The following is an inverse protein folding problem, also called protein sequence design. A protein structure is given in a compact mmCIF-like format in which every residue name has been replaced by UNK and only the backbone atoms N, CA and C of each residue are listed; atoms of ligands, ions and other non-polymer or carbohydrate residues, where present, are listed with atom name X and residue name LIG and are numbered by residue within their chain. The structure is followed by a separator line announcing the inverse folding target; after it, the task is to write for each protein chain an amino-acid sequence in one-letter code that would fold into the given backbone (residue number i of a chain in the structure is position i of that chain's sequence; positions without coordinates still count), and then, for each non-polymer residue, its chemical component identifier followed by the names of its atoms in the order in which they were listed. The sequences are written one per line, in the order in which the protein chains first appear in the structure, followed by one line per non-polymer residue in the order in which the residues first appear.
data_IF_270826572346
#
_entry.id   IF_270826572346
#
_cell.length_a   1.000
_cell.length_b   1.000
_cell.length_c   1.000
_cell.angle_alpha   90.00
_cell.angle_beta   90.00
_cell.angle_gamma   90.00
#
_symmetry.space_group_name_H-M   'P 1'
#
loop_
_entity.id
_entity.type
_entity.pdbx_description
1 polymer ?
#
# COMPACT_ATOMS: atom_id res chain seq x y z
N UNK A 1 44.14 -9.00 -54.45
CA UNK A 1 44.17 -7.58 -54.18
C UNK A 1 43.90 -7.40 -52.43
N UNK A 2 44.51 -6.96 -51.50
CA UNK A 2 44.51 -7.34 -50.25
C UNK A 2 42.71 -7.03 -49.47
N UNK A 3 41.75 -7.76 -49.09
CA UNK A 3 41.23 -7.28 -48.23
C UNK A 3 42.01 -7.48 -46.55
N UNK A 4 42.35 -6.07 -46.10
CA UNK A 4 42.62 -5.76 -44.87
C UNK A 4 41.34 -6.01 -43.86
N UNK A 5 41.94 -7.27 -42.88
CA UNK A 5 40.95 -7.46 -41.69
C UNK A 5 41.42 -6.00 -40.84
N UNK A 6 40.27 -5.02 -40.38
CA UNK A 6 40.25 -3.93 -39.71
C UNK A 6 39.35 -4.12 -38.42
N UNK A 7 40.45 -5.61 -37.30
CA UNK A 7 39.83 -5.62 -36.19
C UNK A 7 39.97 -4.59 -35.70
N UNK A 8 38.85 -3.89 -35.30
CA UNK A 8 38.64 -2.47 -34.37
C UNK A 8 39.18 -2.83 -33.36
N UNK A 9 40.31 -2.82 -32.13
CA UNK A 9 40.63 -3.56 -31.10
C UNK A 9 39.25 -2.67 -30.07
N UNK A 10 39.09 -3.38 -29.23
CA UNK A 10 38.28 -3.28 -28.26
C UNK A 10 38.58 -2.16 -27.44
N UNK A 11 37.79 -0.52 -27.52
CA UNK A 11 38.51 0.44 -26.34
C UNK A 11 37.99 0.56 -25.03
N UNK A 12 38.53 -0.60 -24.62
CA UNK A 12 38.70 -1.18 -22.79
C UNK A 12 38.95 0.70 -22.02
N UNK A 13 39.38 1.02 -22.43
CA UNK A 13 39.77 2.51 -22.03
C UNK A 13 38.42 3.47 -21.68
N UNK A 14 38.08 3.11 -23.36
CA UNK A 14 36.93 4.64 -23.39
C UNK A 14 35.21 3.53 -23.02
N UNK A 15 35.25 2.21 -22.76
CA UNK A 15 34.37 1.59 -21.92
C UNK A 15 34.47 2.20 -20.80
N UNK A 16 36.23 2.18 -19.48
CA UNK A 16 36.08 2.27 -18.29
C UNK A 16 35.69 4.24 -18.24
N UNK A 17 36.10 4.71 -18.81
CA UNK A 17 36.08 6.14 -18.43
C UNK A 17 34.54 6.64 -19.03
N UNK A 18 34.11 5.86 -19.84
CA UNK A 18 32.68 5.93 -20.05
C UNK A 18 31.08 5.42 -18.63
N UNK A 19 31.72 4.23 -18.09
CA UNK A 19 31.15 3.95 -17.16
C UNK A 19 31.49 4.55 -15.80
N UNK A 20 33.10 5.11 -15.57
CA UNK A 20 33.43 6.14 -14.47
C UNK A 20 32.61 7.66 -14.63
N UNK A 21 31.72 8.06 -15.97
CA UNK A 21 31.13 8.81 -15.75
C UNK A 21 31.91 10.41 -16.84
N UNK A 22 33.36 9.74 -16.76
CA UNK A 22 34.14 11.07 -17.48
C UNK A 22 34.43 10.88 -19.41
N UNK A 23 33.93 9.61 -19.45
CA UNK A 23 33.78 10.01 -21.35
C UNK A 23 33.40 11.18 -21.57
N UNK A 24 33.59 11.91 -22.63
CA UNK A 24 33.22 13.19 -23.42
C UNK A 24 31.80 13.18 -24.26
N UNK A 25 31.41 14.07 -25.02
CA UNK A 25 30.15 13.65 -26.09
C UNK A 25 31.05 13.03 -27.16
N UNK A 26 32.05 13.36 -27.70
CA UNK A 26 32.34 12.71 -28.61
C UNK A 26 32.85 11.22 -28.61
N UNK A 27 34.03 10.87 -27.26
CA UNK A 27 33.94 9.28 -26.73
C UNK A 27 32.49 8.39 -26.67
N UNK A 28 31.29 9.36 -26.09
CA UNK A 28 30.00 9.05 -26.15
C UNK A 28 29.53 8.19 -27.66
N UNK A 29 29.80 9.01 -28.28
CA UNK A 29 29.45 8.71 -29.67
C UNK A 29 30.40 7.75 -30.39
N UNK A 30 31.32 7.62 -30.20
CA UNK A 30 32.36 7.01 -30.38
C UNK A 30 31.92 5.41 -30.08
N UNK A 31 31.86 5.08 -28.53
CA UNK A 31 31.56 4.04 -28.20
C UNK A 31 30.47 3.67 -28.58
N UNK A 32 29.19 4.44 -29.09
CA UNK A 32 27.86 4.16 -29.20
C UNK A 32 28.10 3.45 -30.62
N UNK A 33 28.97 4.05 -31.53
CA UNK A 33 29.06 3.46 -33.12
C UNK A 33 29.69 2.38 -32.82
N UNK A 34 30.64 2.00 -31.97
CA UNK A 34 31.57 0.87 -31.83
C UNK A 34 30.47 -0.18 -31.38
N UNK A 35 29.26 -0.31 -30.23
CA UNK A 35 28.11 -1.01 -29.88
C UNK A 35 27.28 -1.17 -30.96
N UNK A 36 27.32 -0.38 -32.25
CA UNK A 36 26.37 -0.42 -33.00
C UNK A 36 26.76 -1.61 -34.26
N UNK A 37 28.14 -1.78 -33.85
CA UNK A 37 28.63 -2.57 -35.31
C UNK A 37 28.19 -3.93 -35.36
N UNK A 38 28.69 -4.91 -33.64
CA UNK A 38 28.41 -6.02 -33.69
C UNK A 38 27.18 -5.93 -32.26
N UNK A 39 27.31 -7.28 -32.31
CA UNK A 39 26.22 -8.17 -31.46
C UNK A 39 27.35 -8.46 -30.04
N UNK A 40 28.22 -9.02 -30.74
CA UNK A 40 29.96 -9.72 -29.80
C UNK A 40 29.89 -8.29 -28.79
N UNK A 41 30.22 -7.37 -29.75
CA UNK A 41 30.45 -6.15 -29.03
C UNK A 41 29.96 -5.30 -28.02
N UNK A 42 28.45 -5.47 -27.99
CA UNK A 42 27.39 -5.32 -27.00
C UNK A 42 27.53 -6.54 -25.78
N UNK A 43 27.90 -7.62 -26.21
CA UNK A 43 28.55 -8.79 -25.21
C UNK A 43 29.57 -8.77 -24.33
N UNK A 44 30.10 -7.99 -24.94
CA UNK A 44 31.22 -7.72 -24.79
C UNK A 44 31.30 -6.34 -23.42
N UNK A 45 30.59 -5.38 -24.12
CA UNK A 45 30.20 -4.38 -23.22
C UNK A 45 29.69 -4.41 -21.81
N UNK A 46 28.40 -5.43 -22.03
CA UNK A 46 27.63 -5.90 -20.66
C UNK A 46 28.86 -6.79 -20.20
N UNK A 47 29.47 -7.40 -20.10
CA UNK A 47 30.51 -8.14 -19.49
C UNK A 47 30.99 -7.06 -18.62
N UNK A 48 32.03 -6.06 -18.78
CA UNK A 48 32.71 -5.11 -18.30
C UNK A 48 31.97 -4.19 -17.72
N UNK A 49 30.85 -4.05 -18.30
CA UNK A 49 30.11 -3.09 -17.03
C UNK A 49 29.54 -4.12 -15.79
N UNK A 50 29.27 -5.48 -15.52
CA UNK A 50 29.04 -5.86 -14.89
C UNK A 50 30.23 -6.68 -14.04
N UNK A 51 31.52 -6.56 -14.79
CA UNK A 51 32.44 -6.94 -13.73
C UNK A 51 32.59 -5.22 -13.16
N UNK A 52 32.76 -4.07 -13.81
CA UNK A 52 32.58 -2.87 -13.01
C UNK A 52 32.00 -2.65 -11.79
N UNK A 53 30.62 -2.85 -12.31
CA UNK A 53 29.42 -2.90 -10.97
C UNK A 53 29.66 -3.81 -10.15
N UNK A 54 30.28 -5.16 -10.19
CA UNK A 54 30.85 -5.89 -8.98
C UNK A 54 31.86 -5.30 -8.29
N UNK A 55 32.80 -4.74 -8.70
CA UNK A 55 34.17 -3.88 -8.13
C UNK A 55 33.88 -2.34 -7.70
N UNK A 56 32.48 -1.83 -7.72
CA UNK A 56 31.87 -0.45 -7.65
C UNK A 56 31.18 -0.99 -5.86
N UNK A 57 30.74 -2.32 -5.58
CA UNK A 57 29.77 -3.14 -5.00
C UNK A 57 30.57 -3.21 -3.65
N UNK A 58 31.83 -3.89 -3.99
CA UNK A 58 33.01 -4.34 -2.86
C UNK A 58 34.08 -3.19 -2.93
N UNK A 59 34.42 -2.80 -1.98
CA UNK A 59 35.70 -1.95 -2.14
C UNK A 59 36.74 -2.86 -1.96
N UNK A 60 37.06 -2.97 -3.31
CA UNK A 60 37.97 -4.17 -3.73
C UNK A 60 39.60 -3.56 -3.53
N UNK A 61 40.35 -3.79 -2.89
CA UNK A 61 41.74 -3.22 -3.21
C UNK A 61 42.01 -3.42 -4.95
N UNK A 62 43.21 -2.63 -5.07
CA UNK A 62 43.68 -2.21 -6.40
C UNK A 62 44.21 -3.93 -6.90
N UNK A 63 44.88 -5.12 -5.93
CA UNK A 63 45.46 -6.18 -5.78
C UNK A 63 44.61 -7.12 -6.29
N UNK A 64 43.10 -7.06 -5.97
CA UNK A 64 41.99 -8.07 -6.24
C UNK A 64 41.79 -7.73 -7.72
N UNK A 65 41.34 -6.37 -8.42
CA UNK A 65 41.29 -5.90 -9.35
C UNK A 65 42.19 -6.65 -10.65
N UNK A 66 43.34 -6.89 -10.37
CA UNK A 66 44.80 -7.43 -10.72
C UNK A 66 44.47 -8.53 -11.41
N UNK A 67 44.32 -9.95 -10.32
CA UNK A 67 43.80 -11.09 -9.72
C UNK A 67 42.93 -11.31 -10.93
N UNK A 68 41.40 -10.59 -10.83
CA UNK A 68 40.20 -10.98 -11.86
C UNK A 68 40.56 -10.68 -13.07
N UNK A 69 41.62 -9.21 -13.28
CA UNK A 69 42.05 -9.48 -14.68
C UNK A 69 42.78 -10.60 -15.19
N UNK A 70 43.47 -10.87 -14.91
CA UNK A 70 44.67 -11.97 -15.03
C UNK A 70 43.68 -13.23 -15.27
N UNK A 71 42.59 -13.44 -14.38
CA UNK A 71 42.02 -14.84 -14.73
C UNK A 71 41.02 -14.48 -15.63
N UNK A 72 40.30 -13.48 -16.05
CA UNK A 72 39.86 -13.10 -17.56
C UNK A 72 40.70 -13.79 -18.66
N UNK A 73 42.03 -12.74 -18.48
CA UNK A 73 42.53 -12.93 -19.47
C UNK A 73 43.67 -14.57 -19.94
N UNK A 74 43.46 -15.28 -19.26
CA UNK A 74 43.99 -16.48 -19.46
C UNK A 74 42.72 -17.52 -19.70
N UNK A 75 41.36 -17.11 -19.54
CA UNK A 75 40.28 -18.13 -19.74
C UNK A 75 40.11 -17.65 -21.49
N UNK A 76 40.52 -16.52 -21.71
CA UNK A 76 40.50 -16.05 -23.72
C UNK A 76 41.77 -16.52 -23.99
N UNK A 77 42.79 -16.69 -23.67
CA UNK A 77 43.61 -17.47 -24.49
C UNK A 77 43.16 -19.01 -24.78
N UNK A 78 43.17 -19.62 -23.53
CA UNK A 78 42.84 -21.18 -23.47
C UNK A 78 41.52 -21.66 -24.51
N UNK A 79 40.67 -20.77 -25.34
CA UNK A 79 39.96 -20.77 -26.18
C UNK A 79 40.16 -21.14 -27.33
N UNK A 80 41.42 -20.58 -27.84
CA UNK A 80 41.94 -20.78 -29.30
C UNK A 80 42.71 -22.08 -29.93
N UNK A 81 42.62 -22.96 -28.90
CA UNK A 81 43.50 -23.57 -29.47
C UNK A 81 43.06 -25.24 -29.17
N UNK A 82 42.08 -26.44 -30.13
CA UNK A 82 42.25 -27.71 -30.11
C UNK A 82 41.68 -27.69 -31.20
N UNK A 83 42.29 -28.06 -32.74
CA UNK A 83 41.58 -29.06 -33.25
C UNK A 83 41.96 -30.48 -32.83
N UNK A 84 41.37 -31.23 -32.61
CA UNK A 84 41.40 -32.41 -32.11
C UNK A 84 40.56 -34.02 -33.42
N UNK A 85 41.33 -34.74 -33.87
CA UNK A 85 40.64 -35.88 -34.37
C UNK A 85 40.23 -36.80 -33.73
N UNK A 86 38.97 -37.48 -34.10
CA UNK A 86 38.29 -38.50 -34.06
C UNK A 86 38.75 -39.36 -33.43
N UNK A 87 39.11 -39.40 -32.06
CA UNK A 87 39.35 -41.02 -31.52
C UNK A 87 37.79 -41.69 -31.24
N UNK A 88 37.30 -42.64 -31.51
CA UNK A 88 35.96 -43.16 -31.11
C UNK A 88 36.16 -43.40 -29.65
N UNK A 89 35.56 -42.74 -28.89
CA UNK A 89 34.89 -42.62 -27.08
C UNK A 89 34.06 -44.21 -26.99
N UNK A 90 34.39 -44.86 -26.82
CA UNK A 90 33.62 -46.11 -26.25
C UNK A 90 32.87 -45.54 -24.98
N UNK A 91 31.58 -44.53 -24.85
CA UNK A 91 30.95 -43.88 -24.18
C UNK A 91 30.72 -45.08 -22.91
N UNK A 92 31.11 -44.81 -21.86
CA UNK A 92 30.92 -46.14 -20.68
C UNK A 92 29.31 -45.28 -20.18
N UNK A 93 28.29 -46.11 -20.18
CA UNK A 93 27.23 -45.30 -19.64
C UNK A 93 26.86 -45.03 -18.45
N UNK A 94 27.54 -46.17 -17.35
CA UNK A 94 27.90 -45.58 -15.85
C UNK A 94 28.83 -44.36 -15.60
N UNK A 95 29.71 -43.39 -16.53
CA UNK A 95 29.77 -42.15 -16.18
C UNK A 95 28.90 -41.02 -17.00
N UNK A 96 27.84 -41.17 -18.04
CA UNK A 96 26.70 -40.93 -18.27
C UNK A 96 26.07 -40.71 -17.44
N UNK A 97 25.50 -41.74 -16.38
CA UNK A 97 24.61 -41.41 -15.41
C UNK A 97 25.17 -40.60 -14.33
N UNK A 98 26.19 -40.71 -13.72
CA UNK A 98 26.99 -40.28 -12.73
C UNK A 98 26.75 -38.68 -13.06
N UNK A 99 26.89 -38.05 -14.24
CA UNK A 99 27.29 -36.80 -14.80
C UNK A 99 25.73 -35.92 -14.86
N UNK A 100 24.98 -37.24 -15.11
CA UNK A 100 23.36 -36.44 -15.17
C UNK A 100 22.74 -36.08 -13.96
N UNK A 101 23.08 -36.77 -12.50
CA UNK A 101 23.18 -37.16 -11.33
C UNK A 101 23.26 -35.92 -10.46
N UNK A 102 25.14 -35.57 -11.08
CA UNK A 102 25.77 -33.90 -10.78
C UNK A 102 24.77 -33.10 -10.96
N UNK A 103 24.26 -33.18 -12.29
CA UNK A 103 23.98 -32.03 -12.93
C UNK A 103 22.61 -31.67 -12.51
N UNK A 104 21.78 -32.69 -12.17
CA UNK A 104 20.67 -32.66 -11.83
C UNK A 104 20.52 -32.41 -10.11
N UNK A 105 21.75 -32.91 -9.34
CA UNK A 105 21.60 -32.54 -8.19
C UNK A 105 22.38 -30.82 -8.07
N UNK A 106 22.94 -29.92 -8.77
CA UNK A 106 23.54 -28.64 -8.63
C UNK A 106 22.17 -28.11 -9.03
N UNK A 107 21.13 -28.56 -10.36
CA UNK A 107 20.42 -28.00 -10.44
C UNK A 107 19.02 -27.65 -9.75
N UNK A 108 19.09 -28.73 -8.81
CA UNK A 108 17.77 -28.92 -7.45
C UNK A 108 18.83 -27.99 -6.55
N UNK A 109 20.17 -27.63 -6.62
CA UNK A 109 20.80 -27.30 -5.53
C UNK A 109 20.19 -25.56 -6.13
N UNK A 110 20.41 -25.14 -7.51
CA UNK A 110 19.75 -23.51 -7.46
C UNK A 110 18.38 -23.36 -7.63
N UNK A 111 17.54 -24.56 -7.85
CA UNK A 111 16.29 -24.12 -7.59
C UNK A 111 15.96 -24.36 -6.59
N UNK A 112 16.71 -24.95 -5.07
CA UNK A 112 15.91 -25.06 -4.25
C UNK A 112 16.75 -23.42 -3.52
N UNK A 113 17.80 -22.85 -3.96
CA UNK A 113 18.46 -21.81 -3.73
C UNK A 113 17.10 -20.59 -4.25
N UNK A 114 16.95 -20.42 -4.55
CA UNK A 114 16.08 -19.50 -5.81
C UNK A 114 14.84 -19.46 -4.62
N UNK A 115 14.08 -20.71 -3.86
CA UNK A 115 12.71 -20.80 -3.60
C UNK A 115 13.54 -20.13 -1.67
N UNK A 116 14.39 -19.79 -1.66
CA UNK A 116 14.93 -19.57 -0.07
C UNK A 116 14.99 -17.92 -0.30
N UNK A 117 15.48 -17.56 -1.16
CA UNK A 117 15.31 -16.20 -1.48
C UNK A 117 14.00 -15.37 -1.30
N UNK A 118 12.79 -16.02 -2.09
CA UNK A 118 11.68 -15.03 -1.88
C UNK A 118 10.93 -15.42 -0.69
N UNK A 119 11.79 -15.68 0.70
CA UNK A 119 10.71 -15.67 1.79
C UNK A 119 11.60 -14.56 2.65
N UNK A 120 12.60 -13.88 2.11
CA UNK A 120 12.72 -12.91 3.03
C UNK A 120 11.64 -11.66 3.39
N UNK A 121 10.37 -11.71 4.38
CA UNK A 121 9.22 -11.30 4.32
C UNK A 121 10.23 -9.70 4.87
N UNK A 122 9.93 -8.77 3.89
CA UNK A 122 10.80 -7.60 4.34
C UNK A 122 9.76 -7.29 5.31
N UNK A 123 10.29 -7.08 6.34
CA UNK A 123 9.52 -6.58 7.07
C UNK A 123 8.75 -5.06 7.01
N UNK A 124 7.78 -5.29 6.55
CA UNK A 124 7.06 -3.92 6.94
C UNK A 124 6.82 -2.93 8.13
N UNK A 125 7.42 -2.31 8.70
CA UNK A 125 7.64 -1.32 9.37
C UNK A 125 6.05 -0.45 9.03
N UNK A 126 5.26 -0.87 10.00
CA UNK A 126 4.06 0.10 10.02
C UNK A 126 3.81 0.99 10.98
N UNK A 127 3.91 1.85 10.62
CA UNK A 127 3.30 3.31 11.32
C UNK A 127 1.66 3.35 11.68
N UNK A 128 1.50 3.94 13.01
CA UNK A 128 0.00 4.07 13.30
C UNK A 128 -0.30 5.54 14.08
N UNK A 129 -1.63 6.15 13.47
CA UNK A 129 -2.34 7.59 14.19
C UNK A 129 -3.03 7.06 14.81
N UNK A 130 -3.54 7.24 16.11
CA UNK A 130 -4.37 7.28 17.03
C UNK A 130 -5.18 8.38 17.41
N UNK A 131 -5.92 8.23 17.43
CA UNK A 131 -7.21 9.65 18.17
C UNK A 131 -7.58 9.49 19.45
N UNK A 132 -7.26 10.06 20.69
CA UNK A 132 -8.15 9.91 21.50
C UNK A 132 -9.59 9.30 21.82
N UNK A 133 -10.10 9.42 22.57
CA UNK A 133 -11.68 9.77 22.74
C UNK A 133 -11.85 11.45 22.99
N UNK A 134 -12.90 11.64 22.35
CA UNK A 134 -13.18 13.16 22.30
C UNK A 134 -11.90 14.55 21.60
N UNK A 135 -11.07 13.61 20.89
CA UNK A 135 -9.90 14.18 20.09
C UNK A 135 -9.98 14.24 18.77
N UNK A 136 -9.61 15.08 17.93
CA UNK A 136 -9.81 14.99 16.43
C UNK A 136 -8.33 15.44 15.87
N UNK A 137 -7.67 14.47 14.85
CA UNK A 137 -6.44 14.86 14.32
C UNK A 137 -6.70 15.31 12.86
N UNK A 138 -5.82 15.85 12.18
CA UNK A 138 -5.21 15.73 10.93
C UNK A 138 -4.18 15.38 10.69
N UNK A 139 -3.66 14.66 9.53
CA UNK A 139 -2.43 13.98 9.36
C UNK A 139 -2.21 14.60 7.93
N UNK A 140 -1.05 14.58 7.05
CA UNK A 140 -0.66 14.03 6.41
C UNK A 140 0.39 12.77 5.69
N UNK A 141 -0.33 11.79 5.04
CA UNK A 141 0.55 10.69 4.86
C UNK A 141 1.83 10.50 3.44
N UNK A 142 3.04 9.55 3.58
CA UNK A 142 3.56 9.84 2.63
C UNK A 142 3.52 9.99 1.26
N UNK A 143 2.22 9.78 0.98
CA UNK A 143 1.65 10.12 -0.58
C UNK A 143 1.28 11.30 -0.56
N UNK A 144 1.46 12.49 0.30
CA UNK A 144 0.58 13.64 0.19
C UNK A 144 -0.96 13.31 0.83
N UNK A 145 -1.76 12.38 0.64
CA UNK A 145 -2.75 11.99 1.21
C UNK A 145 -2.78 12.29 2.29
N UNK A 146 -4.19 13.48 2.24
CA UNK A 146 -4.59 14.23 4.04
C UNK A 146 -5.64 13.58 4.48
N UNK A 147 -5.34 12.99 5.46
CA UNK A 147 -6.27 12.34 6.90
C UNK A 147 -6.70 12.45 7.60
N UNK A 148 -8.30 13.42 8.13
CA UNK A 148 -8.64 13.42 9.11
C UNK A 148 -9.27 12.74 10.13
N UNK A 149 -8.61 12.01 11.20
CA UNK A 149 -9.27 10.94 12.06
C UNK A 149 -10.17 11.87 13.38
N UNK A 150 -10.88 11.35 13.37
CA UNK A 150 -12.45 11.15 14.18
C UNK A 150 -12.17 10.61 15.29
N UNK A 151 -12.76 10.79 16.34
CA UNK A 151 -12.50 10.30 18.15
C UNK A 151 -12.59 9.05 17.97
N UNK A 152 -11.48 8.63 19.02
CA UNK A 152 -11.14 7.12 18.88
C UNK A 152 -11.14 6.14 17.67
N UNK A 153 -10.02 6.65 16.94
CA UNK A 153 -10.11 6.17 15.68
C UNK A 153 -8.66 5.68 15.40
N UNK A 154 -8.01 4.52 14.94
CA UNK A 154 -7.06 4.14 14.77
C UNK A 154 -6.64 4.28 13.14
N UNK A 155 -5.31 4.63 12.59
CA UNK A 155 -5.17 4.71 11.04
C UNK A 155 -3.92 3.87 11.08
N UNK A 156 -3.28 2.49 10.34
CA UNK A 156 -2.31 1.65 10.37
C UNK A 156 -2.37 2.12 8.83
N UNK A 157 -0.86 2.43 8.70
CA UNK A 157 -0.27 2.64 7.12
C UNK A 157 1.35 2.34 7.17
N UNK A 158 1.79 1.26 6.24
CA UNK A 158 3.01 0.91 5.84
C UNK A 158 4.32 2.62 5.77
N UNK A 159 5.40 2.79 5.99
CA UNK A 159 6.50 3.46 6.25
C UNK A 159 6.58 4.14 4.83
N UNK A 160 7.04 2.76 3.58
CA UNK A 160 6.18 3.02 2.33
C UNK A 160 5.69 2.35 2.12
N UNK A 161 4.78 3.23 0.69
CA UNK A 161 3.59 2.62 0.07
C UNK A 161 4.14 1.48 -0.79
N UNK A 162 4.13 0.51 -1.09
CA UNK A 162 4.18 -0.69 -2.30
C UNK A 162 4.11 0.30 -3.81
N UNK A 163 4.78 -0.58 -4.93
CA UNK A 163 5.00 0.29 -6.01
C UNK A 163 3.53 -0.22 -6.99
N UNK A 164 2.50 -0.44 -6.46
CA UNK A 164 1.39 -1.06 -7.66
C UNK A 164 0.44 -0.58 -6.72
N UNK A 165 0.46 -0.61 -5.38
CA UNK A 165 -0.85 0.02 -4.44
C UNK A 165 -0.29 0.77 -3.04
N UNK A 166 -1.50 1.63 -2.75
CA UNK A 166 -0.92 2.53 -1.35
C UNK A 166 -2.02 1.33 -0.71
N UNK A 167 -2.14 1.09 0.59
CA UNK A 167 -3.64 0.48 1.50
C UNK A 167 -2.80 0.86 2.99
N UNK A 168 -4.14 1.34 3.39
CA UNK A 168 -4.07 1.42 4.82
C UNK A 168 -4.90 1.04 5.44
N UNK A 169 -5.06 0.61 6.89
CA UNK A 169 -6.59 -0.13 7.51
C UNK A 169 -6.84 0.73 8.48
N UNK A 170 -8.16 0.89 8.64
CA UNK A 170 -8.67 1.95 9.42
C UNK A 170 -9.91 1.57 9.98
N UNK A 171 -9.66 1.75 11.43
CA UNK A 171 -10.64 1.60 12.89
C UNK A 171 -11.08 2.48 12.90
N UNK A 172 -12.73 2.53 13.27
CA UNK A 172 -13.54 4.07 13.70
C UNK A 172 -13.30 4.73 12.41
N UNK A 173 -13.53 6.51 12.49
CA UNK A 173 -14.05 7.10 11.51
C UNK A 173 -12.70 8.21 11.20
N UNK A 174 -12.66 8.38 9.85
CA UNK A 174 -11.84 9.13 8.87
C UNK A 174 -12.34 9.93 7.73
N UNK A 175 -11.94 11.10 7.54
CA UNK A 175 -12.19 12.20 6.45
C UNK A 175 -10.98 11.46 5.43
N UNK A 176 -10.87 11.44 4.62
CA UNK A 176 -9.60 11.38 3.48
C UNK A 176 -9.73 12.34 2.04
N UNK A 177 -8.76 12.93 1.84
CA UNK A 177 -8.34 13.91 0.81
C UNK A 177 -6.90 12.95 -0.53
N UNK A 178 -7.74 12.26 -0.75
CA UNK A 178 -6.30 11.67 -1.14
C UNK A 178 -5.77 11.89 -2.35
N UNK A 179 -4.61 11.77 -2.65
CA UNK A 179 -3.18 12.88 -3.25
C UNK A 179 -3.88 11.39 -5.10
N UNK A 180 -4.33 12.10 -5.79
CA UNK A 180 -4.51 11.92 -7.14
C UNK A 180 -3.43 10.80 -7.92
N UNK A 181 -3.33 9.77 -7.82
CA UNK A 181 -2.39 8.65 -8.56
C UNK A 181 -3.68 7.44 -9.59
N UNK A 182 -3.55 7.85 -10.41
CA UNK A 182 -4.13 6.76 -11.49
C UNK A 182 -3.50 5.29 -11.27
N UNK A 183 -1.90 5.83 -11.58
CA UNK A 183 -1.24 4.30 -11.45
C UNK A 183 -0.84 3.57 -9.89
N UNK A 184 -1.34 4.08 -8.91
CA UNK A 184 -0.99 3.22 -7.88
C UNK A 184 -2.61 3.66 -6.80
N UNK A 185 -3.46 2.77 -7.43
CA UNK A 185 -4.75 2.96 -6.14
C UNK A 185 -4.53 2.89 -4.48
N UNK A 186 -5.08 4.14 -4.30
CA UNK A 186 -5.37 3.98 -2.82
C UNK A 186 -6.51 2.59 -2.02
N UNK A 187 -6.33 2.49 -1.24
CA UNK A 187 -6.94 1.03 -0.80
C UNK A 187 -7.10 1.28 0.91
N UNK A 188 -8.35 1.66 1.38
CA UNK A 188 -8.52 1.60 2.74
C UNK A 188 -9.18 0.22 3.03
N UNK A 189 -8.39 -0.38 3.74
CA UNK A 189 -8.96 -1.54 4.43
C UNK A 189 -9.76 -1.61 5.21
N UNK A 190 -11.26 -1.77 5.85
CA UNK A 190 -12.49 -1.85 6.60
C UNK A 190 -12.98 -3.22 6.91
N UNK A 191 -12.48 -4.20 8.17
CA UNK A 191 -13.40 -4.93 7.97
C UNK A 191 -12.78 -5.90 6.83
N UNK A 192 -14.32 -6.22 6.40
CA UNK A 192 -14.79 -7.02 5.59
C UNK A 192 -15.09 -6.28 3.99
N UNK A 193 -14.14 -5.07 3.87
CA UNK A 193 -14.48 -4.25 3.17
C UNK A 193 -13.64 -3.43 2.12
N UNK A 194 -13.26 -3.36 1.21
CA UNK A 194 -11.79 -2.53 0.42
C UNK A 194 -12.38 -1.49 0.00
N UNK A 195 -12.12 0.16 0.24
CA UNK A 195 -12.58 1.23 -0.44
C UNK A 195 -11.51 1.26 -1.20
N UNK A 196 -11.51 1.12 -2.77
CA UNK A 196 -10.05 1.79 -3.69
C UNK A 196 -10.81 2.52 -4.07
N UNK A 197 -9.75 3.88 -4.53
CA UNK A 197 -9.53 4.84 -5.02
C UNK A 197 -8.45 5.81 -5.70
N UNK A 198 -8.69 6.54 -6.82
CA UNK A 198 -7.47 7.27 -7.29
C UNK A 198 -7.06 8.17 -7.47
N UNK A 199 -8.20 9.37 -6.44
CA UNK A 199 -7.67 10.43 -5.87
C UNK A 199 -8.90 11.48 -5.78
N UNK A 200 -9.60 10.88 -4.60
CA UNK A 200 -10.81 11.24 -4.19
C UNK A 200 -10.98 11.34 -2.97
N UNK A 201 -12.07 12.16 -2.82
CA UNK A 201 -12.36 12.90 -1.46
C UNK A 201 -13.92 11.99 -0.54
N UNK A 202 -13.46 11.47 0.21
CA UNK A 202 -14.67 10.53 0.88
C UNK A 202 -14.41 10.64 2.60
N UNK A 203 -15.47 9.79 3.29
CA UNK A 203 -15.21 9.67 4.90
C UNK A 203 -15.51 7.78 4.89
N UNK A 204 -15.35 7.53 6.07
CA UNK A 204 -15.72 6.34 6.29
C UNK A 204 -16.10 6.20 7.71
N UNK A 205 -16.78 5.51 7.89
CA UNK A 205 -17.38 4.97 9.81
C UNK A 205 -17.53 3.92 10.37
N UNK A 206 -16.75 3.31 10.70
CA UNK A 206 -16.26 2.07 11.03
C UNK A 206 -16.32 1.65 12.30
N UNK A 207 -16.93 2.01 13.11
CA UNK A 207 -17.18 1.93 14.62
C UNK A 207 -17.26 0.72 15.68
N UNK A 208 -16.32 0.18 16.20
CA UNK A 208 -16.55 -0.96 16.45
C UNK A 208 -18.02 -1.77 17.26
N UNK A 209 -18.32 -1.03 17.69
CA UNK A 209 -19.94 -0.39 18.29
C UNK A 209 -20.91 -0.52 17.38
N UNK A 210 -20.96 0.02 16.38
CA UNK A 210 -21.38 0.16 15.50
C UNK A 210 -21.74 -1.28 14.26
N UNK A 211 -23.23 -2.09 14.17
CA UNK A 211 -23.02 -3.27 13.49
C UNK A 211 -23.07 -2.83 12.13
N UNK A 212 -22.31 -1.62 11.35
CA UNK A 212 -22.29 -1.00 9.93
C UNK A 212 -21.12 -0.36 9.88
N UNK A 213 -20.56 -0.19 8.71
CA UNK A 213 -19.74 0.43 8.21
C UNK A 213 -20.52 1.64 7.02
N UNK A 214 -20.28 2.77 7.44
CA UNK A 214 -20.80 3.82 6.39
C UNK A 214 -19.51 4.37 5.43
N UNK A 215 -19.89 4.60 4.26
CA UNK A 215 -18.79 5.44 3.03
C UNK A 215 -19.69 6.00 2.69
N UNK A 216 -19.29 7.47 2.11
CA UNK A 216 -19.92 8.70 2.03
C UNK A 216 -19.16 8.97 0.27
N UNK A 217 -19.22 9.00 -0.26
CA UNK A 217 -18.77 10.03 -1.70
C UNK A 217 -18.47 11.43 -1.38
N UNK A 218 -17.86 12.25 -1.55
CA UNK A 218 -17.94 13.59 -1.74
C UNK A 218 -17.08 13.97 -3.22
N UNK A 219 -16.05 13.74 -3.67
CA UNK A 219 -15.50 13.88 -5.06
C UNK A 219 -14.93 13.24 -5.58
N UNK A 220 -14.85 12.79 -6.79
CA UNK A 220 -13.96 11.67 -7.90
C UNK A 220 -15.30 10.68 -7.29
N UNK A 221 -14.50 8.87 -7.43
CA UNK A 221 -15.21 8.28 -7.47
C UNK A 221 -14.50 6.82 -6.63
N UNK A 222 -15.39 6.18 -6.08
CA UNK A 222 -14.89 4.75 -5.20
C UNK A 222 -15.55 3.33 -5.73
N UNK A 223 -14.51 3.11 -5.44
CA UNK A 223 -14.46 1.28 -5.56
C UNK A 223 -14.94 0.21 -4.24
N UNK A 224 -15.83 0.31 -4.12
CA UNK A 224 -15.95 -0.92 -2.90
C UNK A 224 -16.17 -2.14 -3.56
N UNK A 225 -15.31 -2.72 -2.58
CA UNK A 225 -15.07 -4.05 -2.98
C UNK A 225 -15.48 -4.88 -1.90
N UNK A 226 -16.35 -6.22 -1.23
CA UNK A 226 -17.03 -6.68 -0.37
C UNK A 226 -16.26 -8.01 0.14
N UNK A 227 -15.18 -8.29 0.40
CA UNK A 227 -14.44 -9.51 0.56
C UNK A 227 -15.12 -10.93 0.68
N UNK A 228 -16.04 -10.90 1.21
CA UNK A 228 -16.81 -12.12 1.90
C UNK A 228 -17.35 -12.61 0.32
N UNK A 229 -17.55 -11.79 -0.40
CA UNK A 229 -18.68 -12.36 -1.59
C UNK A 229 -17.60 -11.68 -2.86
N UNK A 230 -16.74 -10.83 -3.00
CA UNK A 230 -16.05 -10.67 -4.16
C UNK A 230 -17.26 -9.40 -4.94
N UNK A 231 -17.98 -9.06 -4.60
CA UNK A 231 -19.16 -7.82 -4.97
C UNK A 231 -18.59 -6.83 -5.15
N UNK A 232 -18.78 -6.01 -6.52
CA UNK A 232 -18.11 -4.57 -6.16
C UNK A 232 -19.02 -3.97 -6.64
N UNK A 233 -19.60 -2.80 -5.59
CA UNK A 233 -20.28 -1.70 -5.95
C UNK A 233 -19.20 0.03 -6.34
N UNK A 234 -19.99 0.53 -7.02
CA UNK A 234 -19.42 2.02 -7.42
C UNK A 234 -20.30 3.33 -6.70
N UNK A 235 -19.37 3.92 -6.45
CA UNK A 235 -20.31 5.05 -5.34
C UNK A 235 -20.01 6.31 -6.26
N UNK A 236 -21.23 7.21 -6.87
CA UNK A 236 -20.95 8.29 -7.54
C UNK A 236 -20.83 9.59 -6.09
N UNK A 237 -20.46 11.18 -6.17
CA UNK A 237 -20.56 11.99 -5.24
C UNK A 237 -21.96 12.10 -4.67
N UNK A 238 -22.44 12.26 -3.60
CA UNK A 238 -23.28 12.26 -2.46
C UNK A 238 -24.44 10.95 -2.30
N UNK A 239 -23.49 10.03 -3.04
CA UNK A 239 -24.38 8.37 -2.48
C UNK A 239 -23.47 8.08 -1.11
N UNK A 240 -23.75 7.39 -0.26
CA UNK A 240 -23.96 6.67 1.00
C UNK A 240 -23.76 5.13 0.83
N UNK A 241 -22.57 4.44 0.80
CA UNK A 241 -22.95 3.15 0.84
C UNK A 241 -22.65 2.67 2.43
N UNK A 242 -24.26 2.04 2.65
CA UNK A 242 -24.18 1.40 4.18
C UNK A 242 -23.58 -0.62 4.26
N UNK A 243 -22.74 -1.13 4.61
CA UNK A 243 -22.24 -2.64 5.03
C UNK A 243 -22.68 -2.68 6.00
N UNK A 244 -23.97 -3.82 6.53
CA UNK A 244 -24.01 -4.40 7.52
C UNK A 244 -23.37 -5.04 7.88
N UNK A 245 -22.20 -5.38 9.01
CA UNK A 245 -21.39 -6.68 9.54
C UNK A 245 -21.80 -7.70 9.49
N UNK A 246 -22.96 -8.27 10.08
CA UNK A 246 -23.68 -9.38 10.48
C UNK A 246 -24.06 -9.98 9.26
N UNK A 247 -24.91 -9.47 8.63
CA UNK A 247 -25.62 -10.01 7.27
C UNK A 247 -24.96 -9.82 6.07
N UNK A 248 -23.93 -8.81 6.02
CA UNK A 248 -23.20 -8.80 4.44
C UNK A 248 -23.96 -7.71 3.78
N UNK A 249 -25.13 -7.78 4.04
CA UNK A 249 -26.00 -6.72 3.57
C UNK A 249 -25.39 -5.53 3.21
N UNK A 250 -25.62 -4.59 1.40
CA UNK A 250 -25.25 -3.39 1.52
C UNK A 250 -26.31 -2.67 0.95
N UNK A 251 -26.80 -1.48 1.40
CA UNK A 251 -27.70 -0.43 1.10
C UNK A 251 -26.96 0.66 0.01
N UNK A 252 -27.36 1.56 -0.90
CA UNK A 252 -26.79 2.66 -1.22
C UNK A 252 -27.55 3.44 -1.92
N UNK A 253 -27.89 4.76 -0.99
CA UNK A 253 -28.48 5.75 -0.64
C UNK A 253 -28.08 7.22 -1.41
N UNK A 254 -29.25 8.09 -1.56
CA UNK A 254 -28.66 9.54 -1.93
C UNK A 254 -28.40 10.30 -0.61
N UNK A 255 -27.81 11.16 -0.10
CA UNK A 255 -27.58 11.70 0.92
C UNK A 255 -26.56 13.00 0.49
N UNK A 256 -26.76 14.13 2.02
CA UNK A 256 -25.77 15.32 1.68
C UNK A 256 -24.41 14.92 1.87
N UNK A 257 -23.57 14.13 1.25
CA UNK A 257 -22.08 14.01 1.62
C UNK A 257 -21.59 14.82 2.82
N UNK A 258 -21.97 16.53 2.94
CA UNK A 258 -21.43 17.12 3.55
C UNK A 258 -21.54 16.80 4.85
N UNK A 259 -23.09 16.20 5.63
CA UNK A 259 -23.37 16.05 6.49
C UNK A 259 -22.44 15.02 7.32
N UNK A 260 -21.95 14.14 6.29
CA UNK A 260 -20.70 13.26 6.94
C UNK A 260 -19.82 13.54 7.57
N UNK A 261 -19.35 14.28 7.10
CA UNK A 261 -18.44 15.63 7.88
C UNK A 261 -17.81 16.84 8.01
N UNK A 262 -19.50 16.51 8.39
CA UNK A 262 -19.22 18.54 9.43
C UNK A 262 -18.61 18.31 10.96
N UNK A 263 -18.38 16.50 11.11
CA UNK A 263 -17.55 16.62 12.53
C UNK A 263 -16.02 17.49 12.28
N UNK A 264 -15.80 17.81 11.17
CA UNK A 264 -14.40 18.19 11.21
C UNK A 264 -14.30 19.69 11.70
N UNK A 265 -15.72 20.31 11.07
CA UNK A 265 -16.10 21.80 11.88
C UNK A 265 -16.75 21.38 13.03
N UNK A 266 -16.15 20.75 14.10
CA UNK A 266 -16.78 20.45 15.02
C UNK A 266 -18.44 21.20 15.04
N UNK A 267 -18.84 19.92 14.19
CA UNK A 267 -20.74 20.11 13.95
C UNK A 267 -21.04 18.61 13.85
N UNK A 268 -21.78 18.00 14.10
CA UNK A 268 -22.57 16.93 14.32
C UNK A 268 -23.85 16.98 13.50
N UNK A 269 -24.21 16.58 12.75
CA UNK A 269 -25.73 16.56 12.03
C UNK A 269 -26.20 15.08 11.70
N UNK A 270 -27.70 14.82 12.46
CA UNK A 270 -28.04 13.84 12.17
C UNK A 270 -29.39 14.01 11.97
N UNK A 271 -29.73 13.05 10.43
CA UNK A 271 -30.81 13.53 10.06
C UNK A 271 -31.71 11.56 9.96
N UNK A 272 -32.35 12.15 10.71
CA UNK A 272 -33.56 10.57 11.12
C UNK A 272 -33.01 9.54 11.69
N UNK A 273 -31.62 9.91 12.42
CA UNK A 273 -30.59 8.46 13.09
C UNK A 273 -31.46 8.29 14.29
N UNK A 274 -31.11 6.98 14.72
CA UNK A 274 -31.38 6.08 15.33
C UNK A 274 -30.79 6.56 16.65
N UNK A 275 -31.18 7.09 18.02
CA UNK A 275 -31.03 7.45 19.04
C UNK A 275 -29.92 6.02 19.80
N UNK A 276 -29.88 5.07 19.12
CA UNK A 276 -28.45 4.25 19.79
C UNK A 276 -27.55 4.75 18.89
N UNK A 277 -27.61 5.09 17.43
CA UNK A 277 -26.48 5.56 16.66
C UNK A 277 -25.82 7.06 17.17
N UNK A 278 -26.99 7.98 17.01
CA UNK A 278 -26.71 9.28 17.96
C UNK A 278 -25.79 8.85 19.42
N UNK A 279 -26.34 7.63 20.14
CA UNK A 279 -25.66 8.19 21.55
C UNK A 279 -24.19 7.87 20.98
N UNK A 280 -23.96 6.92 20.33
CA UNK A 280 -22.28 6.41 20.21
C UNK A 280 -21.09 7.64 19.37
N UNK A 281 -22.31 8.46 18.82
CA UNK A 281 -21.80 9.56 18.30
C UNK A 281 -21.20 10.41 18.90
N UNK A 282 -22.24 10.63 20.36
CA UNK A 282 -22.30 11.84 21.48
C UNK A 282 -21.25 10.75 22.53
N UNK A 283 -21.38 9.60 22.67
CA UNK A 283 -19.93 9.14 23.46
C UNK A 283 -18.59 9.53 23.21
N UNK A 284 -18.83 9.51 21.68
CA UNK A 284 -17.16 9.29 21.31
C UNK A 284 -17.08 11.41 21.08
N UNK A 285 -17.92 11.86 21.01
CA UNK A 285 -17.75 13.52 21.05
C UNK A 285 -17.79 14.01 22.18
N UNK A 286 -18.31 13.90 23.63
CA UNK A 286 -17.85 14.34 24.56
C UNK A 286 -17.10 13.79 25.45
N UNK A 287 -16.60 12.41 24.79
CA UNK A 287 -15.74 11.67 25.81
C UNK A 287 -16.46 10.95 26.97
N UNK A 288 -17.73 10.55 27.13
CA UNK A 288 -18.86 10.43 27.92
C UNK A 288 -19.08 9.11 28.11
N UNK A 289 -19.86 7.98 28.69
CA UNK A 289 -20.33 6.85 28.57
C UNK A 289 -22.06 7.18 28.91
N UNK A 290 -22.75 7.07 27.91
CA UNK A 290 -24.24 6.76 28.20
C UNK A 290 -24.95 5.46 28.17
N UNK A 291 -25.48 5.27 29.00
CA UNK A 291 -26.38 3.79 29.45
C UNK A 291 -27.91 4.69 28.91
N UNK A 292 -28.00 3.67 28.12
CA UNK A 292 -29.76 3.77 27.60
C UNK A 292 -30.67 2.42 26.83
N UNK A 293 -31.74 2.17 27.69
CA UNK A 293 -32.06 0.61 27.65
C UNK A 293 -32.09 0.28 25.91
N UNK A 294 -31.44 -0.82 25.56
CA UNK A 294 -31.54 -1.24 24.16
C UNK A 294 -32.88 -0.74 23.40
N UNK A 295 -34.31 -1.68 23.91
CA UNK A 295 -35.32 -1.37 22.69
C UNK A 295 -36.19 0.16 23.03
N UNK A 296 -35.43 1.17 23.88
CA UNK A 296 -35.77 2.94 23.38
C UNK A 296 -34.72 3.08 22.51
N UNK A 297 -33.93 2.75 22.90
CA UNK A 297 -32.63 3.41 21.75
C UNK A 297 -32.92 3.19 20.47
N UNK A 298 -33.43 1.99 20.18
CA UNK A 298 -33.37 1.08 18.37
C UNK A 298 -34.71 1.86 18.02
N UNK A 299 -35.81 2.11 18.76
CA UNK A 299 -37.05 2.28 18.27
C UNK A 299 -36.95 4.09 17.92
N UNK A 300 -36.09 4.52 18.99
CA UNK A 300 -36.66 6.48 18.88
C UNK A 300 -35.38 6.72 17.20
N UNK A 301 -35.94 7.96 16.72
CA UNK A 301 -35.21 8.65 15.91
C UNK A 301 -35.08 9.95 15.67
N UNK A 302 -34.25 10.85 15.23
CA UNK A 302 -34.12 11.66 16.09
C UNK A 302 -33.27 12.63 14.46
N UNK A 303 -33.45 13.82 14.27
CA UNK A 303 -32.75 15.01 13.18
C UNK A 303 -32.70 16.16 14.34
N UNK A 304 -31.30 16.64 14.25
CA UNK A 304 -30.12 17.81 14.83
C UNK A 304 -29.12 18.11 15.06
N UNK A 305 -28.31 19.24 15.03
CA UNK A 305 -27.27 19.47 14.54
C UNK A 305 -26.54 20.09 15.95
N UNK A 306 -25.75 19.59 16.29
CA UNK A 306 -24.48 19.94 17.57
C UNK A 306 -23.84 21.23 16.78
N UNK A 307 -23.12 21.94 17.60
CA UNK A 307 -22.87 23.22 16.71
C UNK A 307 -21.80 23.85 17.79
N UNK A 308 -21.27 22.88 19.45
CA UNK A 308 -20.77 23.64 20.45
C UNK A 308 -21.40 23.55 21.52
N UNK A 309 -22.73 22.88 21.49
CA UNK A 309 -23.60 22.89 22.90
C UNK A 309 -22.91 22.01 23.58
N UNK A 310 -23.26 21.92 25.02
CA UNK A 310 -22.54 21.46 25.71
C UNK A 310 -23.86 19.85 25.68
N UNK A 311 -23.17 19.03 26.68
CA UNK A 311 -24.00 17.59 26.43
C UNK A 311 -25.15 17.89 27.39
N UNK A 312 -24.94 18.35 27.87
CA UNK A 312 -26.43 18.67 29.18
C UNK A 312 -27.68 19.90 28.15
N UNK A 313 -27.50 20.34 27.21
CA UNK A 313 -27.53 21.16 26.81
C UNK A 313 -28.71 20.33 25.62
N UNK A 314 -28.09 19.62 24.85
CA UNK A 314 -28.54 18.43 23.74
C UNK A 314 -29.17 17.26 24.60
N UNK A 315 -29.08 16.60 25.65
CA UNK A 315 -29.51 15.90 26.50
C UNK A 315 -30.83 16.26 26.71
N UNK A 316 -31.12 17.97 27.25
CA UNK A 316 -32.41 18.76 27.66
C UNK A 316 -33.03 18.66 26.76
N UNK A 317 -32.51 19.24 25.00
CA UNK A 317 -33.41 19.25 23.89
C UNK A 317 -33.90 18.15 23.66
N UNK A 318 -33.02 16.71 23.56
CA UNK A 318 -33.50 15.74 23.26
C UNK A 318 -34.86 14.81 24.03
N UNK A 319 -34.66 15.75 25.13
CA UNK A 319 -36.11 14.94 26.59
C UNK A 319 -37.44 15.64 26.21
N UNK A 320 -36.94 17.33 25.61
CA UNK A 320 -38.28 17.50 25.01
C UNK A 320 -38.87 16.76 23.61
N UNK A 321 -37.94 16.58 22.79
CA UNK A 321 -38.30 15.70 21.82
C UNK A 321 -39.25 14.06 22.09
N UNK A 322 -38.22 13.31 22.59
CA UNK A 322 -39.02 11.87 23.12
C UNK A 322 -39.18 12.08 24.85
N UNK A 323 -39.76 10.81 24.99
CA UNK A 323 -40.21 10.39 26.27
C UNK A 323 -39.23 9.98 27.12
N UNK A 324 -38.15 10.97 27.20
CA UNK A 324 -36.83 10.39 28.56
C UNK A 324 -36.74 11.65 29.64
N UNK A 325 -36.47 10.63 30.60
CA UNK A 325 -35.37 11.64 31.50
C UNK A 325 -33.79 11.51 31.56
N UNK A 326 -32.58 11.95 32.05
CA UNK A 326 -31.47 11.41 31.88
C UNK A 326 -30.95 12.28 33.12
N UNK A 327 -29.72 11.84 33.93
CA UNK A 327 -28.98 11.92 34.68
C UNK A 327 -27.60 12.63 34.28
N UNK A 328 -26.51 12.82 34.95
CA UNK A 328 -25.51 13.22 34.41
C UNK A 328 -24.74 12.88 35.69
N UNK A 329 -23.62 12.23 35.85
CA UNK A 329 -22.83 11.79 37.17
C UNK A 329 -21.50 11.84 36.59
N UNK A 330 -20.60 12.95 36.21
CA UNK A 330 -19.52 13.28 35.69
C UNK A 330 -19.31 12.81 34.42
N UNK A 331 -18.72 11.99 34.10
CA UNK A 331 -18.59 11.14 32.95
C UNK A 331 -19.85 10.10 32.49
N UNK A 332 -20.36 9.76 33.68
CA UNK A 332 -21.64 8.55 33.40
C UNK A 332 -22.57 9.58 33.23
N UNK A 333 -23.41 9.10 32.17
CA UNK A 333 -24.70 9.32 31.32
C UNK A 333 -25.45 8.41 31.91
N UNK A 334 -27.04 8.82 31.97
CA UNK A 334 -27.61 7.44 32.41
C UNK A 334 -29.64 8.02 31.75
N UNK A 335 -29.88 7.46 30.83
CA UNK A 335 -31.16 7.75 29.59
C UNK A 335 -32.12 6.92 30.39
N UNK A 336 -33.28 7.57 31.19
CA UNK A 336 -34.22 6.70 31.49
C UNK A 336 -35.61 6.93 30.96
N UNK A 337 -36.53 5.73 29.74
CA UNK A 337 -37.42 6.28 28.89
C UNK A 337 -38.64 6.74 30.28
N UNK A 338 -39.45 7.35 29.81
CA UNK A 338 -40.46 7.67 30.53
C UNK A 338 -41.74 6.49 29.46
N UNK A 339 -42.44 5.99 30.86
CA UNK A 339 -44.14 5.02 29.85
C UNK A 339 -44.71 6.23 29.16
N UNK A 340 -45.19 5.83 27.78
CA UNK A 340 -46.04 6.67 26.99
C UNK A 340 -46.94 5.97 27.67
N UNK A 341 -48.17 7.04 28.30
CA UNK A 341 -49.36 6.55 28.46
C UNK A 341 -50.22 5.96 26.84
#
# INVERSE_FOLDING_TARGET
MKERDNYIKAPHDLIIRYLDGFASLEEKKELLYWLKSSDENRDYFIQIRDLWLACDSAMATDAEIDIALKRLRNRLIFARQKTVSPKRFRIQWQQVAATFLVLISVGYGFYSKKRIVETVQEIVVQNQLITATGSKGQFILPDSTIVWLNSGSKLVYPEHFEKDRRVVTLEGEAYFQVAKNKSRPFVVQVKDLDIEVLGTSFNIASHAMLDKVETVLLSGSIKANINATGKKILLKPNELLVYKKETGETITEITSAQYHIDWIKDRLTFDNDRLSDIIISLKGWYAVQIDCPQPFSEKQRLSFTVRGESLKEILHAMSLIIPMRYTINGSQVKIIPLATR
#
